data_IF_992825000478
#
_entry.id   IF_992825000478
#
_cell.length_a   1.000
_cell.length_b   1.000
_cell.length_c   1.000
_cell.angle_alpha   90.00
_cell.angle_beta   90.00
_cell.angle_gamma   90.00
#
_symmetry.space_group_name_H-M   'P 1'
#
loop_
_entity.id
_entity.type
_entity.pdbx_description
1 polymer ?
#
# COMPACT_ATOMS: atom_id res chain seq x y z
N UNK A 1 -22.34 13.45 -21.56
CA UNK A 1 -23.18 12.16 -21.26
C UNK A 1 -23.28 11.95 -20.05
N UNK A 2 -23.87 12.07 -19.35
CA UNK A 2 -24.77 11.92 -17.67
C UNK A 2 -23.57 10.90 -17.40
N UNK A 3 -23.27 10.93 -16.55
CA UNK A 3 -22.65 9.51 -15.34
C UNK A 3 -23.81 8.22 -14.56
N UNK A 4 -25.09 8.33 -15.23
CA UNK A 4 -26.31 7.65 -14.48
C UNK A 4 -26.84 6.96 -15.98
N UNK A 5 -25.91 6.72 -17.18
CA UNK A 5 -27.09 6.16 -18.42
C UNK A 5 -26.40 4.73 -18.23
N UNK A 6 -27.50 3.42 -18.32
CA UNK A 6 -26.75 2.36 -18.25
C UNK A 6 -26.11 2.18 -19.32
N UNK A 7 -25.00 1.20 -19.50
CA UNK A 7 -24.19 1.37 -20.52
C UNK A 7 -24.77 0.03 -21.43
N UNK A 8 -25.48 0.39 -22.67
CA UNK A 8 -25.59 -0.13 -23.75
C UNK A 8 -24.98 -1.34 -23.61
N UNK A 9 -25.80 -2.64 -23.39
CA UNK A 9 -25.33 -3.85 -23.42
C UNK A 9 -25.68 -4.46 -25.21
N UNK A 10 -24.66 -4.22 -25.25
CA UNK A 10 -24.73 -5.50 -26.95
C UNK A 10 -25.09 -6.69 -26.66
N UNK A 11 -26.86 -6.93 -26.74
CA UNK A 11 -27.28 -7.93 -26.31
C UNK A 11 -26.77 -9.43 -27.10
N UNK A 12 -25.76 -9.76 -27.81
CA UNK A 12 -25.71 -10.69 -28.23
C UNK A 12 -24.19 -11.32 -29.00
N UNK A 13 -23.21 -10.22 -28.71
CA UNK A 13 -22.15 -10.47 -29.10
C UNK A 13 -21.10 -10.43 -27.70
N UNK A 14 -20.23 -11.82 -28.12
CA UNK A 14 -19.25 -11.88 -26.87
C UNK A 14 -18.37 -10.83 -26.36
N UNK A 15 -18.41 -10.64 -25.33
CA UNK A 15 -17.30 -9.77 -24.45
C UNK A 15 -16.61 -10.20 -23.07
N UNK A 16 -16.21 -9.50 -22.94
CA UNK A 16 -14.78 -9.41 -21.87
C UNK A 16 -15.30 -8.39 -21.04
N UNK A 17 -15.35 -8.94 -19.53
CA UNK A 17 -16.09 -8.06 -18.41
C UNK A 17 -14.82 -8.22 -17.11
N UNK A 18 -14.19 -7.19 -16.42
CA UNK A 18 -12.77 -7.55 -15.89
C UNK A 18 -13.60 -6.88 -14.23
N UNK A 19 -13.91 -7.29 -13.37
CA UNK A 19 -14.53 -6.69 -12.41
C UNK A 19 -13.02 -6.60 -11.34
N UNK A 20 -12.50 -5.61 -10.47
CA UNK A 20 -11.41 -5.11 -9.82
C UNK A 20 -11.96 -5.21 -8.61
N UNK A 21 -12.12 -5.78 -7.70
CA UNK A 21 -12.34 -6.19 -6.07
C UNK A 21 -11.10 -5.95 -5.18
N UNK A 22 -11.17 -5.28 -4.10
CA UNK A 22 -10.32 -4.77 -3.11
C UNK A 22 -9.96 -5.51 -2.31
N UNK A 23 -9.21 -6.06 -2.09
CA UNK A 23 -9.04 -7.36 -1.03
C UNK A 23 -9.69 -6.99 0.38
N UNK A 24 -9.49 -5.74 0.59
CA UNK A 24 -10.29 -5.27 2.24
C UNK A 24 -11.46 -5.17 2.19
N UNK A 25 -12.35 -4.66 1.05
CA UNK A 25 -13.71 -4.80 0.69
C UNK A 25 -14.49 -5.94 0.89
N UNK A 26 -13.28 -7.20 0.79
CA UNK A 26 -13.98 -8.55 -0.04
C UNK A 26 -13.41 -10.00 0.74
N UNK A 27 -12.51 -9.82 2.29
CA UNK A 27 -11.84 -10.09 2.95
C UNK A 27 -12.42 -11.96 3.53
N UNK A 28 -12.34 -12.64 3.25
CA UNK A 28 -12.24 -13.93 3.69
C UNK A 28 -13.62 -14.66 3.72
N UNK A 29 -14.18 -14.62 2.57
CA UNK A 29 -15.37 -15.72 2.05
C UNK A 29 -15.20 -15.90 0.92
N UNK A 30 -14.86 -17.67 0.28
CA UNK A 30 -15.37 -17.81 -0.88
C UNK A 30 -16.21 -18.01 -1.85
N UNK A 31 -17.17 -16.74 -1.12
CA UNK A 31 -18.48 -16.10 -1.68
C UNK A 31 -18.31 -14.72 -2.21
N UNK A 32 -17.59 -14.27 -1.59
CA UNK A 32 -17.66 -12.59 -1.77
C UNK A 32 -17.27 -12.44 -3.37
N UNK A 33 -16.73 -13.08 -4.07
CA UNK A 33 -16.75 -13.12 -5.39
C UNK A 33 -18.08 -12.86 -6.07
N UNK A 34 -18.38 -13.90 -5.80
CA UNK A 34 -20.20 -14.25 -6.43
C UNK A 34 -21.03 -13.22 -6.29
N UNK A 35 -21.13 -12.71 -4.59
CA UNK A 35 -21.85 -11.41 -4.83
C UNK A 35 -21.51 -10.24 -5.46
N UNK A 36 -19.83 -10.08 -6.05
CA UNK A 36 -19.40 -9.41 -6.54
C UNK A 36 -20.41 -9.36 -8.05
N UNK A 37 -20.40 -10.92 -8.81
CA UNK A 37 -20.75 -11.25 -9.58
C UNK A 37 -22.45 -10.92 -10.13
N UNK A 38 -22.80 -10.96 -9.26
CA UNK A 38 -24.48 -11.18 -8.75
C UNK A 38 -24.64 -9.77 -8.96
N UNK A 39 -24.04 -8.58 -8.20
CA UNK A 39 -24.40 -6.91 -8.26
C UNK A 39 -24.10 -6.75 -9.81
N UNK A 40 -22.83 -7.33 -10.45
CA UNK A 40 -23.08 -6.88 -12.11
C UNK A 40 -24.05 -7.26 -13.04
N UNK A 41 -24.19 -8.53 -12.37
CA UNK A 41 -25.55 -9.24 -13.43
C UNK A 41 -26.69 -8.55 -13.29
N UNK A 42 -27.26 -7.94 -12.13
CA UNK A 42 -28.06 -7.36 -12.00
C UNK A 42 -27.81 -6.06 -12.16
N UNK A 43 -26.77 -5.02 -11.88
CA UNK A 43 -26.76 -3.92 -12.59
C UNK A 43 -27.13 -3.79 -13.86
N UNK A 44 -26.94 -4.99 -15.11
CA UNK A 44 -27.32 -5.12 -16.28
C UNK A 44 -28.99 -5.76 -17.16
N UNK A 45 -29.32 -6.46 -15.56
CA UNK A 45 -30.33 -6.62 -16.07
C UNK A 45 -30.46 -8.04 -16.20
N UNK A 46 -29.47 -9.22 -15.88
CA UNK A 46 -29.00 -10.24 -15.99
C UNK A 46 -29.49 -10.71 -14.27
N UNK A 47 -29.41 -12.33 -14.69
CA UNK A 47 -30.02 -13.23 -13.38
C UNK A 47 -28.11 -14.05 -13.36
N UNK A 48 -27.85 -14.29 -12.06
CA UNK A 48 -26.87 -15.67 -11.70
C UNK A 48 -27.18 -16.65 -12.51
N UNK A 49 -28.38 -17.38 -11.97
CA UNK A 49 -28.41 -18.66 -12.71
C UNK A 49 -28.14 -18.88 -14.66
N UNK A 50 -27.45 -17.46 -14.87
CA UNK A 50 -27.42 -17.42 -16.37
C UNK A 50 -25.49 -17.63 -16.13
N UNK A 51 -24.94 -17.66 -15.23
CA UNK A 51 -23.55 -17.97 -14.29
C UNK A 51 -22.92 -19.68 -14.45
N UNK A 52 -22.06 -20.26 -15.16
CA UNK A 52 -21.77 -21.60 -14.93
C UNK A 52 -20.97 -21.88 -16.06
N UNK A 53 -20.44 -23.62 -16.11
CA UNK A 53 -19.53 -24.19 -17.10
C UNK A 53 -20.33 -24.41 -18.36
N UNK A 54 -21.80 -24.61 -17.81
CA UNK A 54 -22.91 -24.98 -18.64
C UNK A 54 -23.72 -23.15 -19.21
N UNK A 55 -23.56 -22.42 -18.52
CA UNK A 55 -24.04 -21.22 -18.42
C UNK A 55 -23.75 -20.04 -19.76
N UNK A 56 -24.61 -19.22 -19.92
CA UNK A 56 -24.25 -17.77 -20.82
C UNK A 56 -23.02 -17.04 -20.63
N UNK A 57 -22.95 -17.35 -18.90
CA UNK A 57 -21.78 -16.73 -18.43
C UNK A 57 -20.46 -17.64 -18.46
N UNK A 58 -19.35 -16.75 -17.92
CA UNK A 58 -18.26 -17.88 -17.50
C UNK A 58 -17.53 -16.84 -16.53
N UNK A 59 -17.44 -17.36 -15.09
CA UNK A 59 -16.59 -16.70 -14.35
C UNK A 59 -15.09 -17.72 -14.13
N UNK A 60 -14.03 -16.60 -14.07
CA UNK A 60 -13.11 -17.01 -13.69
C UNK A 60 -12.40 -16.23 -12.70
N UNK A 61 -11.59 -16.50 -11.80
CA UNK A 61 -11.56 -15.45 -10.84
C UNK A 61 -9.82 -15.89 -10.35
N UNK A 62 -9.07 -14.39 -10.35
CA UNK A 62 -7.44 -15.03 -10.76
C UNK A 62 -7.46 -15.38 -9.00
N UNK A 63 -5.95 -16.69 -8.87
CA UNK A 63 -6.13 -17.03 -8.01
C UNK A 63 -5.30 -15.54 -6.74
N UNK A 64 -5.84 -16.02 -5.73
CA UNK A 64 -5.13 -15.39 -4.51
C UNK A 64 -3.69 -15.19 -4.53
N UNK A 65 -3.44 -14.08 -4.70
CA UNK A 65 -1.87 -13.95 -4.71
C UNK A 65 -1.59 -14.05 -3.26
N UNK A 66 -1.06 -14.55 -2.67
CA UNK A 66 -0.18 -14.97 -1.14
C UNK A 66 0.58 -13.49 -1.02
N UNK A 67 0.54 -12.66 -1.70
CA UNK A 67 1.03 -11.06 -1.68
C UNK A 67 0.39 -10.27 -1.25
N UNK A 68 0.67 -9.52 0.46
CA UNK A 68 0.72 -8.40 0.85
C UNK A 68 -0.20 -8.23 1.92
N UNK A 69 -0.38 -8.83 3.01
CA UNK A 69 -1.35 -9.04 4.24
C UNK A 69 -0.73 -7.31 4.62
N UNK A 70 -0.17 -6.25 3.96
CA UNK A 70 -0.11 -4.28 4.63
C UNK A 70 -0.38 -4.04 3.44
N UNK A 71 -1.08 -3.91 2.29
CA UNK A 71 -1.67 -3.55 1.20
C UNK A 71 -2.90 -3.02 1.14
N UNK A 72 -3.26 -2.34 1.71
CA UNK A 72 -4.74 -2.24 1.15
C UNK A 72 -5.67 -1.22 0.46
N UNK A 73 -4.08 -1.29 -0.61
CA UNK A 73 -4.98 -1.28 -2.07
C UNK A 73 -4.89 -2.29 -3.13
N UNK A 74 -4.58 -3.66 -2.25
CA UNK A 74 -4.25 -4.90 -3.10
C UNK A 74 -5.87 -5.48 -3.59
N UNK A 75 -5.71 -5.44 -4.96
CA UNK A 75 -6.92 -5.89 -5.90
C UNK A 75 -6.74 -7.05 -6.39
N UNK A 76 -8.24 -7.62 -6.32
CA UNK A 76 -7.69 -9.22 -7.70
C UNK A 76 -8.61 -8.88 -8.43
N UNK A 77 -8.66 -9.94 -9.36
CA UNK A 77 -10.03 -9.73 -10.68
C UNK A 77 -10.38 -10.95 -10.83
N UNK A 78 -11.79 -10.74 -11.39
CA UNK A 78 -12.82 -12.00 -11.36
C UNK A 78 -12.88 -11.24 -12.99
N UNK A 79 -12.60 -12.18 -13.89
CA UNK A 79 -12.94 -12.22 -15.23
C UNK A 79 -14.13 -12.66 -15.22
N UNK A 80 -15.08 -11.95 -16.17
CA UNK A 80 -16.57 -12.52 -16.76
C UNK A 80 -16.65 -12.37 -18.02
N UNK A 81 -16.71 -13.87 -18.75
CA UNK A 81 -16.96 -13.72 -20.30
C UNK A 81 -18.58 -13.51 -20.60
N UNK A 82 -19.13 -12.56 -21.10
CA UNK A 82 -20.41 -12.54 -21.34
C UNK A 82 -20.64 -13.18 -22.60
N UNK A 83 -21.73 -14.10 -22.72
CA UNK A 83 -22.15 -14.37 -24.02
C UNK A 83 -21.37 -15.13 -24.63
N UNK A 84 -20.47 -16.19 -23.81
CA UNK A 84 -19.63 -17.41 -24.49
C UNK A 84 -19.61 -17.99 -25.68
N UNK A 85 -21.22 -18.59 -25.95
CA UNK A 85 -21.76 -19.17 -27.06
C UNK A 85 -22.08 -18.50 -27.88
N UNK A 86 -22.25 -17.36 -27.91
CA UNK A 86 -22.65 -16.59 -29.09
C UNK A 86 -22.41 -16.26 -30.72
N UNK A 87 -21.09 -16.59 -30.66
CA UNK A 87 -20.18 -16.73 -31.85
C UNK A 87 -19.79 -18.32 -31.84
N UNK A 88 -19.12 -18.53 -33.01
CA UNK A 88 -18.45 -20.28 -33.50
C UNK A 88 -17.45 -20.15 -32.25
N UNK A 89 -17.04 -20.50 -31.29
CA UNK A 89 -15.39 -20.42 -31.34
C UNK A 89 -14.72 -19.06 -30.89
N UNK A 90 -15.24 -17.95 -30.24
CA UNK A 90 -14.85 -17.11 -30.12
C UNK A 90 -12.87 -16.68 -29.54
N UNK A 91 -12.17 -16.19 -30.44
CA UNK A 91 -11.07 -16.13 -29.69
C UNK A 91 -10.91 -15.07 -28.35
N UNK A 92 -11.01 -15.34 -27.20
CA UNK A 92 -11.55 -14.55 -26.01
C UNK A 92 -10.54 -14.00 -25.87
N UNK A 93 -9.06 -14.08 -25.92
CA UNK A 93 -7.95 -12.95 -25.70
C UNK A 93 -8.14 -11.81 -26.64
N UNK A 94 -8.60 -12.15 -27.85
CA UNK A 94 -8.91 -10.94 -28.47
C UNK A 94 -10.43 -9.84 -28.37
N UNK A 95 -11.10 -10.14 -27.52
CA UNK A 95 -12.23 -9.99 -27.56
C UNK A 95 -11.93 -8.40 -26.86
N UNK A 96 -12.58 -7.29 -26.71
CA UNK A 96 -12.71 -6.33 -26.20
C UNK A 96 -13.33 -6.48 -25.09
N UNK A 97 -12.32 -5.85 -23.58
CA UNK A 97 -12.63 -6.00 -22.36
C UNK A 97 -12.93 -4.60 -21.53
N UNK A 98 -13.86 -4.87 -20.60
CA UNK A 98 -14.87 -3.24 -20.26
C UNK A 98 -14.06 -3.80 -18.43
N UNK A 99 -13.54 -2.76 -18.14
CA UNK A 99 -13.03 -2.83 -16.56
C UNK A 99 -14.30 -2.18 -15.80
N UNK A 100 -14.53 -3.21 -14.48
CA UNK A 100 -15.38 -2.45 -13.60
C UNK A 100 -14.64 -2.39 -12.18
N UNK A 101 -14.80 -1.36 -11.41
CA UNK A 101 -14.58 -1.13 -10.09
C UNK A 101 -15.50 -1.77 -9.60
N UNK A 102 -15.79 -2.58 -8.53
CA UNK A 102 -16.67 -2.76 -7.48
C UNK A 102 -16.42 -2.30 -6.02
N UNK A 103 -17.16 -1.87 -5.21
CA UNK A 103 -16.74 -1.48 -4.21
C UNK A 103 -18.43 -1.66 -2.73
N UNK A 104 -17.65 -2.16 -1.92
CA UNK A 104 -18.64 -2.34 -0.86
C UNK A 104 -19.08 -0.78 0.02
N UNK A 105 -20.66 -0.84 0.35
CA UNK A 105 -20.91 0.01 1.30
C UNK A 105 -20.20 0.36 2.63
N UNK A 106 -20.33 1.25 3.44
CA UNK A 106 -19.63 1.21 4.97
C UNK A 106 -20.59 -0.10 5.44
N UNK A 107 -21.58 -0.55 4.81
CA UNK A 107 -22.46 -1.62 5.90
C UNK A 107 -22.32 -2.69 4.93
N UNK A 108 -21.40 -3.02 4.46
CA UNK A 108 -20.48 -4.24 4.01
C UNK A 108 -21.66 -4.77 3.26
N UNK A 109 -22.90 -4.14 2.95
CA UNK A 109 -23.37 -4.80 1.65
C UNK A 109 -22.68 -4.09 0.73
N UNK A 110 -23.30 -4.87 -0.62
CA UNK A 110 -22.70 -4.14 -2.17
C UNK A 110 -24.47 -3.45 -2.53
N UNK A 111 -24.39 -2.39 -2.16
CA UNK A 111 -25.74 -1.38 -2.73
C UNK A 111 -25.19 -1.35 -4.07
N UNK A 112 -26.34 -1.56 -4.51
CA UNK A 112 -26.85 -2.20 -6.15
C UNK A 112 -26.31 -1.16 -7.10
N UNK A 113 -26.43 -1.10 -8.41
CA UNK A 113 -25.07 -0.55 -9.95
C UNK A 113 -25.08 0.57 -9.61
N UNK A 114 -25.25 1.73 -8.71
CA UNK A 114 -24.63 3.28 -8.34
C UNK A 114 -22.98 2.65 -7.52
N UNK A 115 -22.80 1.83 -7.15
CA UNK A 115 -21.42 1.53 -6.57
C UNK A 115 -20.24 0.67 -7.96
N UNK A 116 -20.68 0.23 -9.21
CA UNK A 116 -20.29 -0.37 -10.02
C UNK A 116 -19.79 0.64 -10.85
N UNK A 117 -18.36 0.71 -11.40
CA UNK A 117 -17.91 2.49 -12.37
C UNK A 117 -16.74 1.70 -13.77
N UNK A 118 -17.68 1.74 -14.85
CA UNK A 118 -16.71 1.61 -15.85
C UNK A 118 -15.34 1.91 -15.63
N UNK A 119 -14.47 1.54 -15.96
CA UNK A 119 -12.81 2.60 -15.92
C UNK A 119 -12.73 3.12 -17.30
N UNK A 120 -12.88 4.20 -18.01
CA UNK A 120 -12.14 4.31 -19.10
C UNK A 120 -10.52 3.40 -19.61
N UNK A 121 -10.48 2.65 -20.69
CA UNK A 121 -9.41 2.77 -21.02
C UNK A 121 -8.31 1.75 -20.79
N UNK A 122 -7.93 1.47 -19.40
CA UNK A 122 -6.96 0.67 -19.53
C UNK A 122 -6.75 -0.76 -19.85
N UNK A 123 -5.81 -1.07 -20.37
CA UNK A 123 -5.70 -2.55 -21.37
C UNK A 123 -5.15 -2.79 -20.13
N UNK A 124 -5.26 -4.23 -19.65
CA UNK A 124 -4.64 -5.20 -18.62
C UNK A 124 -3.34 -5.19 -19.00
N UNK A 125 -1.85 -4.40 -18.75
CA UNK A 125 -0.80 -4.56 -18.93
C UNK A 125 -0.05 -4.92 -17.36
N UNK A 126 0.85 -5.82 -17.69
CA UNK A 126 0.81 -6.31 -15.91
C UNK A 126 2.04 -5.13 -15.78
N UNK A 127 1.96 -4.57 -14.40
CA UNK A 127 3.20 -3.56 -13.81
C UNK A 127 4.00 -3.12 -14.60
N UNK A 128 3.99 -1.90 -14.04
CA UNK A 128 5.18 -1.01 -14.27
C UNK A 128 4.54 0.62 -15.56
N UNK A 129 3.83 1.78 -14.96
CA UNK A 129 4.90 2.43 -14.06
C UNK A 129 3.90 3.60 -13.79
N UNK A 130 3.86 4.64 -12.42
CA UNK A 130 4.73 5.35 -12.42
C UNK A 130 4.39 6.59 -13.20
N UNK A 131 3.63 7.27 -12.00
CA UNK A 131 3.18 8.85 -12.44
C UNK A 131 3.57 9.40 -10.88
N UNK A 132 4.50 10.59 -10.70
CA UNK A 132 4.97 11.10 -9.58
C UNK A 132 4.09 12.06 -9.16
N UNK A 133 3.16 11.90 -7.74
CA UNK A 133 3.10 13.50 -7.03
C UNK A 133 3.20 13.07 -5.68
N UNK A 134 4.41 12.95 -5.20
CA UNK A 134 4.76 12.71 -3.68
C UNK A 134 4.18 13.73 -2.82
N UNK A 135 2.95 14.51 -2.95
CA UNK A 135 2.65 15.51 -2.39
C UNK A 135 1.13 14.89 -2.06
N UNK A 136 1.00 13.79 -2.08
CA UNK A 136 -0.55 13.33 -1.74
C UNK A 136 -0.49 12.27 -0.43
N UNK A 137 0.19 11.28 0.46
CA UNK A 137 0.18 10.69 0.82
C UNK A 137 0.67 10.53 2.53
N UNK A 138 1.31 11.79 2.52
CA UNK A 138 1.26 12.16 4.34
C UNK A 138 0.11 12.88 4.87
N UNK A 139 -1.20 12.72 4.33
CA UNK A 139 -2.11 13.62 4.99
C UNK A 139 -3.42 12.54 4.91
N UNK A 140 -3.66 11.32 4.88
CA UNK A 140 -4.57 10.15 4.66
C UNK A 140 -4.05 8.59 5.63
N UNK A 141 -2.90 9.28 6.25
CA UNK A 141 -2.62 7.83 7.18
C UNK A 141 -3.03 8.16 8.69
N UNK A 142 -3.47 10.01 9.16
CA UNK A 142 -3.55 9.90 10.24
C UNK A 142 -5.41 10.06 10.77
N UNK A 143 -5.87 9.71 9.77
CA UNK A 143 -7.30 9.58 10.48
C UNK A 143 -8.34 8.48 10.03
N UNK A 144 -7.69 7.64 10.08
CA UNK A 144 -8.32 6.02 9.83
C UNK A 144 -7.58 4.96 10.86
N UNK A 145 -6.97 5.63 11.95
CA UNK A 145 -6.94 4.32 13.04
C UNK A 145 -8.11 4.33 14.10
N UNK A 146 -9.26 3.72 13.79
CA UNK A 146 -10.53 3.80 14.32
C UNK A 146 -10.22 3.67 16.18
N UNK A 147 -10.61 4.62 16.96
CA UNK A 147 -10.78 4.92 17.78
C UNK A 147 -10.87 3.51 18.85
N UNK A 148 -9.99 2.19 18.54
CA UNK A 148 -10.51 1.31 19.57
C UNK A 148 -9.60 1.60 20.56
N UNK A 149 -9.46 0.25 21.66
CA UNK A 149 -8.18 0.65 22.80
C UNK A 149 -7.22 0.03 22.25
N UNK A 150 -7.10 -0.64 21.16
CA UNK A 150 -5.69 -1.48 20.44
C UNK A 150 -4.94 -0.30 19.80
N UNK A 151 -5.60 0.52 19.09
CA UNK A 151 -4.92 1.60 18.21
C UNK A 151 -4.10 2.43 19.40
N UNK A 152 -4.74 2.75 20.32
CA UNK A 152 -4.12 3.66 21.67
C UNK A 152 -2.83 3.16 21.77
N UNK A 153 -2.64 1.77 22.50
CA UNK A 153 -2.28 0.87 23.07
C UNK A 153 -0.84 1.18 22.16
N UNK A 154 -0.53 0.51 21.05
CA UNK A 154 -0.07 0.58 19.79
C UNK A 154 1.02 2.29 19.85
N UNK A 155 -0.22 2.63 19.74
CA UNK A 155 0.66 4.36 19.37
C UNK A 155 1.38 4.64 20.58
N UNK A 156 1.10 4.37 21.73
CA UNK A 156 1.69 5.07 22.94
C UNK A 156 3.28 3.95 23.23
N UNK A 157 2.79 2.37 23.15
CA UNK A 157 3.97 1.71 22.55
C UNK A 157 5.03 1.95 21.86
N UNK A 158 4.35 2.38 20.69
CA UNK A 158 5.86 3.10 19.60
C UNK A 158 6.06 4.50 20.13
N UNK A 159 5.33 5.47 20.51
CA UNK A 159 5.89 6.76 21.41
C UNK A 159 6.44 6.57 22.43
N UNK A 160 6.64 5.45 23.23
CA UNK A 160 7.52 5.12 24.26
C UNK A 160 8.59 4.67 23.65
N UNK A 161 8.62 3.85 23.29
CA UNK A 161 9.89 3.14 22.54
C UNK A 161 10.58 4.01 21.60
N UNK A 162 10.28 5.09 20.83
CA UNK A 162 11.15 6.20 20.24
C UNK A 162 11.54 7.15 21.50
N UNK A 163 10.84 7.26 21.90
CA UNK A 163 11.33 8.56 23.24
C UNK A 163 12.52 8.23 24.08
N UNK A 164 12.49 6.39 24.34
CA UNK A 164 13.55 5.96 25.49
C UNK A 164 14.90 5.59 24.17
N UNK A 165 14.67 5.57 23.06
CA UNK A 165 15.72 5.47 22.25
C UNK A 165 16.40 6.67 22.00
N UNK A 166 15.62 7.94 21.51
CA UNK A 166 16.14 9.28 21.07
C UNK A 166 16.92 9.61 22.64
N UNK A 167 16.32 9.44 23.53
CA UNK A 167 17.01 9.52 25.13
C UNK A 167 18.57 9.23 25.16
N UNK A 168 18.68 7.67 25.14
CA UNK A 168 19.54 6.83 25.33
C UNK A 168 20.69 7.46 23.99
N UNK A 169 20.24 7.18 22.95
CA UNK A 169 21.25 8.07 21.68
C UNK A 169 21.89 9.08 22.28
N UNK A 170 21.18 10.48 22.73
CA UNK A 170 21.90 11.51 22.73
C UNK A 170 22.52 11.73 24.07
N UNK A 171 22.36 10.55 25.46
CA UNK A 171 23.01 10.63 26.22
C UNK A 171 23.92 9.98 26.14
N UNK A 172 24.12 8.67 25.40
CA UNK A 172 25.39 7.52 25.06
C UNK A 172 26.40 9.63 24.00
N UNK A 173 25.87 9.76 22.86
CA UNK A 173 26.91 11.01 22.66
C UNK A 173 27.27 12.24 23.15
N UNK A 174 26.55 12.53 24.27
CA UNK A 174 27.22 13.17 25.31
C UNK A 174 28.24 13.17 26.29
N UNK A 175 27.60 11.76 27.08
CA UNK A 175 28.90 10.58 27.37
C UNK A 175 30.15 11.12 26.72
N UNK A 176 30.64 10.34 25.76
CA UNK A 176 31.83 10.41 24.70
C UNK A 176 31.69 11.49 24.29
N UNK A 177 31.78 12.84 23.58
CA UNK A 177 31.80 13.70 23.46
C UNK A 177 32.66 14.50 25.22
N UNK A 178 32.03 14.44 25.99
CA UNK A 178 32.69 15.20 27.80
C UNK A 178 34.24 14.04 27.74
N UNK A 179 33.76 12.89 27.81
CA UNK A 179 34.78 11.67 27.79
C UNK A 179 36.29 12.38 26.85
N UNK A 180 35.99 12.58 25.72
CA UNK A 180 37.27 12.65 24.71
C UNK A 180 37.44 14.45 25.24
N UNK A 181 36.10 14.92 25.36
CA UNK A 181 36.94 16.76 25.56
C UNK A 181 38.04 16.54 27.00
N UNK A 182 37.66 16.05 27.98
CA UNK A 182 38.52 15.74 29.20
C UNK A 182 40.08 15.03 29.03
N UNK A 183 39.79 14.10 28.12
CA UNK A 183 40.96 13.41 27.90
C UNK A 183 42.09 14.56 26.84
N UNK A 184 41.64 14.72 26.39
CA UNK A 184 42.07 15.95 25.46
C UNK A 184 43.16 17.25 26.54
N UNK A 185 41.88 17.67 27.31
CA UNK A 185 42.25 18.80 28.05
C UNK A 185 43.32 18.16 28.77
N UNK A 186 43.37 16.80 29.66
CA UNK A 186 44.54 16.56 30.48
C UNK A 186 45.70 15.97 29.43
N UNK A 187 45.33 15.95 28.35
CA UNK A 187 46.42 15.31 27.55
C UNK A 187 47.36 16.58 27.46
N UNK A 188 46.73 17.94 26.84
CA UNK A 188 47.24 18.68 26.55
C UNK A 188 48.19 19.86 27.52
N UNK A 189 47.33 19.89 28.99
CA UNK A 189 47.50 20.34 30.00
C UNK A 189 49.09 19.73 30.85
N UNK A 190 49.26 18.19 30.66
CA UNK A 190 50.17 17.33 30.66
C UNK A 190 52.06 17.95 29.42
N UNK A 191 51.38 18.15 28.52
CA UNK A 191 52.26 18.18 27.38
C UNK A 191 53.21 19.75 27.41
N UNK A 192 52.34 20.35 28.24
CA UNK A 192 52.42 22.16 28.50
C UNK A 192 53.40 21.91 29.50
N UNK A 193 53.19 21.45 30.39
CA UNK A 193 53.64 21.50 31.56
C UNK A 193 55.29 20.80 31.31
N UNK A 194 55.39 19.56 30.75
CA UNK A 194 56.46 18.78 30.02
C UNK A 194 57.63 20.21 29.26
N UNK A 195 56.66 20.74 28.48
CA UNK A 195 57.53 21.70 27.55
C UNK A 195 57.82 22.44 28.13
N UNK A 196 57.90 23.66 29.34
CA UNK A 196 57.72 24.17 30.07
C UNK A 196 59.04 23.74 30.77
N UNK A 197 58.89 22.48 31.40
CA UNK A 197 59.81 22.05 32.82
C UNK A 197 61.17 22.16 31.51
N UNK A 198 61.49 21.47 30.42
CA UNK A 198 62.32 21.62 29.42
C UNK A 198 62.70 22.55 28.89
N UNK A 199 62.30 23.87 28.32
CA UNK A 199 62.46 25.20 28.33
C UNK A 199 63.28 26.00 30.01
N UNK A 200 62.72 25.32 30.51
CA UNK A 200 63.40 26.51 31.69
C UNK A 200 64.92 25.21 32.36
N UNK A 201 65.08 23.89 31.88
CA UNK A 201 66.25 23.28 32.34
C UNK A 201 67.02 23.29 30.91
N UNK A 202 66.92 23.73 29.85
CA UNK A 202 67.66 24.54 29.15
C UNK A 202 67.89 25.94 29.29
N UNK A 203 67.39 26.45 29.77
CA UNK A 203 67.63 27.81 29.91
C UNK A 203 68.49 28.33 31.11
N UNK A 204 68.14 27.17 32.06
CA UNK A 204 69.49 26.74 33.33
C UNK A 204 71.16 26.16 32.90
N UNK A 205 71.56 26.05 31.36
CA UNK A 205 72.35 25.26 31.12
C UNK A 205 73.12 26.20 30.59
N UNK A 206 72.94 27.41 30.06
CA UNK A 206 73.71 27.89 29.27
C UNK A 206 74.48 29.38 30.39
N UNK A 207 74.41 29.04 31.20
CA UNK A 207 75.22 30.14 32.39
C UNK A 207 76.52 28.71 32.88
N UNK A 208 77.22 28.72 31.76
CA UNK A 208 78.90 28.52 32.01
C UNK A 208 79.63 29.33 31.07
N UNK A 209 80.32 30.73 31.69
CA UNK A 209 81.55 31.30 30.79
C UNK A 209 82.85 30.96 29.53
#
# INVERSE_FOLDING_TARGET
MSLNDPVPINNGEPKRVILRLRYNEFEDDDNSHTEAIEAYLKAIGRKMDECGPQGRHVAHVEMRQEYMENNPRASFHVTLDMEKHALGEPDMNKLPHEIYRVRRGKDGTLPGSSRIRCMPGESLSPNVDRDGSEEGYQQRILERLDSGPIAIAIAIAIAIAIAIAIAIAIAIVIAIAIAIAIAIAIAASRCLDLTLMRQLLVDSGDEHP
#
